data_IF_903783714332
#
_entry.id   IF_903783714332
#
_cell.length_a   1.000
_cell.length_b   1.000
_cell.length_c   1.000
_cell.angle_alpha   90.00
_cell.angle_beta   90.00
_cell.angle_gamma   90.00
#
_symmetry.space_group_name_H-M   'P 1'
#
loop_
_entity.id
_entity.type
_entity.pdbx_description
1 polymer ?
#
# COMPACT_ATOMS: atom_id res chain seq x y z
N UNK A 1 -14.39 -36.15 -14.66
CA UNK A 1 -14.53 -35.26 -13.63
C UNK A 1 -13.54 -34.42 -13.32
N UNK A 2 -12.91 -33.55 -13.53
CA UNK A 2 -12.05 -32.38 -12.63
C UNK A 2 -12.89 -32.21 -11.53
N UNK A 3 -11.27 -32.25 -10.33
CA UNK A 3 -11.79 -32.60 -9.11
C UNK A 3 -11.63 -31.01 -8.45
N UNK A 4 -12.83 -30.60 -8.25
CA UNK A 4 -13.01 -29.16 -6.90
C UNK A 4 -11.44 -28.72 -6.27
N UNK A 5 -10.48 -28.25 -6.81
CA UNK A 5 -9.21 -28.08 -5.61
C UNK A 5 -10.05 -26.92 -4.91
N UNK A 6 -9.72 -26.73 -3.65
CA UNK A 6 -10.36 -25.97 -2.55
C UNK A 6 -10.18 -24.86 -2.82
N UNK A 7 -10.65 -24.10 -3.19
CA UNK A 7 -10.69 -22.42 -3.49
C UNK A 7 -9.93 -21.94 -2.40
N UNK A 8 -9.08 -21.42 -2.10
CA UNK A 8 -8.61 -20.81 -0.92
C UNK A 8 -9.23 -19.65 -1.13
N UNK A 9 -9.83 -19.00 0.04
CA UNK A 9 -10.78 -17.80 0.26
C UNK A 9 -10.07 -16.68 -0.12
N UNK A 10 -10.61 -15.37 -1.25
CA UNK A 10 -9.91 -14.94 -1.74
C UNK A 10 -8.89 -13.95 -0.50
N UNK A 11 -8.03 -13.60 -0.69
CA UNK A 11 -7.07 -12.90 0.37
C UNK A 11 -7.59 -11.57 0.07
N UNK A 12 -8.30 -10.71 0.80
CA UNK A 12 -8.01 -9.30 0.94
C UNK A 12 -7.12 -8.66 0.81
N UNK A 13 -6.60 -7.82 -0.10
CA UNK A 13 -5.52 -7.21 -0.42
C UNK A 13 -4.76 -6.40 0.48
N UNK A 14 -6.36 -5.68 1.22
CA UNK A 14 -5.77 -4.94 2.47
C UNK A 14 -5.14 -5.52 3.86
N UNK A 15 -5.97 -7.12 3.96
CA UNK A 15 -5.54 -7.65 5.33
C UNK A 15 -3.94 -7.88 4.76
N UNK A 16 -3.40 -8.04 3.63
CA UNK A 16 -2.10 -8.79 3.61
C UNK A 16 -1.15 -7.53 4.38
N UNK A 17 -1.53 -6.54 4.15
CA UNK A 17 -1.04 -5.39 4.65
C UNK A 17 -1.16 -4.48 6.39
N UNK A 18 -1.91 -5.56 6.77
CA UNK A 18 -2.83 -5.30 8.01
C UNK A 18 -1.56 -5.69 8.64
N UNK A 19 -2.00 -4.63 10.43
CA UNK A 19 -1.21 -4.81 11.62
C UNK A 19 -0.84 -6.57 12.05
N UNK A 20 -2.29 -7.06 11.93
CA UNK A 20 -1.64 -8.36 12.53
C UNK A 20 -0.82 -9.40 11.16
N UNK A 21 -1.16 -8.97 10.25
CA UNK A 21 0.01 -9.28 9.07
C UNK A 21 1.46 -9.38 9.81
N UNK A 22 1.49 -8.09 9.66
CA UNK A 22 2.78 -7.53 9.96
C UNK A 22 3.51 -8.10 11.61
N UNK A 23 2.61 -8.09 12.33
CA UNK A 23 2.97 -9.09 13.41
C UNK A 23 3.31 -10.23 13.50
N UNK A 24 2.74 -11.04 12.79
CA UNK A 24 2.69 -12.26 12.45
C UNK A 24 4.37 -12.64 11.66
N UNK A 25 4.63 -12.10 10.80
CA UNK A 25 5.53 -11.68 10.26
C UNK A 25 7.33 -11.31 11.36
N UNK A 26 6.63 -10.44 12.07
CA UNK A 26 7.54 -9.50 13.29
C UNK A 26 8.49 -11.28 13.91
N UNK A 27 6.88 -11.81 14.22
CA UNK A 27 7.24 -12.79 15.32
C UNK A 27 8.07 -13.84 15.09
N UNK A 28 7.71 -14.18 13.15
CA UNK A 28 8.21 -14.99 12.54
C UNK A 28 10.06 -15.32 12.82
N UNK A 29 10.03 -13.72 12.64
CA UNK A 29 12.09 -13.42 12.33
C UNK A 29 12.36 -13.38 13.66
N UNK A 30 11.43 -12.80 14.93
CA UNK A 30 11.71 -13.14 16.30
C UNK A 30 12.10 -14.48 16.29
N UNK A 31 11.51 -15.38 15.99
CA UNK A 31 11.56 -17.10 16.17
C UNK A 31 12.77 -17.59 15.66
N UNK A 32 12.81 -17.28 14.33
CA UNK A 32 14.30 -17.32 13.54
C UNK A 32 15.52 -17.02 14.37
N UNK A 33 15.37 -15.56 14.73
CA UNK A 33 16.45 -15.29 15.46
C UNK A 33 16.63 -15.13 17.02
N UNK A 34 16.27 -16.41 17.93
CA UNK A 34 15.44 -16.58 18.88
C UNK A 34 17.11 -16.44 19.62
N UNK A 35 17.95 -17.40 19.46
CA UNK A 35 19.28 -17.46 20.56
C UNK A 35 19.90 -16.24 20.10
N UNK A 36 19.92 -15.58 19.39
CA UNK A 36 20.52 -14.00 19.36
C UNK A 36 19.49 -13.13 19.98
N UNK A 37 18.43 -13.39 20.09
CA UNK A 37 17.62 -12.12 20.83
C UNK A 37 17.55 -12.45 22.30
N UNK A 38 17.00 -13.85 22.43
CA UNK A 38 17.58 -13.80 24.08
C UNK A 38 19.05 -13.52 24.77
N UNK A 39 19.84 -12.68 23.81
CA UNK A 39 20.77 -12.25 24.29
C UNK A 39 21.23 -10.89 23.99
N UNK A 40 20.32 -10.50 23.85
CA UNK A 40 20.18 -9.36 23.90
C UNK A 40 19.71 -8.25 24.79
N UNK A 41 19.72 -7.17 24.92
CA UNK A 41 19.67 -6.47 25.85
C UNK A 41 18.09 -5.39 25.52
N UNK A 42 17.46 -4.96 26.23
CA UNK A 42 16.12 -4.38 26.37
C UNK A 42 16.42 -3.23 24.99
N UNK A 43 17.28 -2.76 24.79
CA UNK A 43 17.24 -1.59 24.09
C UNK A 43 17.88 -1.72 23.17
N UNK A 44 18.69 -3.16 22.44
CA UNK A 44 18.89 -4.17 21.40
C UNK A 44 17.99 -4.79 20.78
N UNK A 45 16.57 -5.22 21.68
CA UNK A 45 15.08 -6.08 21.42
C UNK A 45 14.36 -4.91 20.62
N UNK A 46 14.83 -3.60 21.25
CA UNK A 46 13.75 -2.90 20.98
C UNK A 46 13.98 -2.22 19.38
N UNK A 47 15.43 -1.80 19.45
CA UNK A 47 15.76 -1.70 18.22
C UNK A 47 15.45 -2.65 16.75
N UNK A 48 15.74 -3.98 17.45
CA UNK A 48 15.85 -5.26 16.55
C UNK A 48 14.27 -5.70 15.57
N UNK A 49 13.25 -5.64 17.14
CA UNK A 49 11.95 -5.31 16.53
C UNK A 49 11.75 -4.35 15.37
N UNK A 50 11.86 -3.22 15.74
CA UNK A 50 11.92 -2.01 14.92
C UNK A 50 12.65 -1.99 13.70
N UNK A 51 13.84 -2.72 13.28
CA UNK A 51 14.33 -3.09 11.81
C UNK A 51 13.41 -4.52 11.63
N UNK A 52 13.36 -5.53 12.23
CA UNK A 52 12.28 -6.17 11.42
C UNK A 52 11.09 -5.94 11.00
N UNK A 53 10.07 -5.52 11.98
CA UNK A 53 8.86 -4.38 11.30
C UNK A 53 9.46 -3.79 10.27
N UNK A 54 10.04 -3.15 9.93
CA UNK A 54 10.40 -2.13 8.39
C UNK A 54 10.96 -3.39 7.53
N UNK A 55 11.42 -4.36 7.51
CA UNK A 55 11.76 -5.78 6.88
C UNK A 55 10.66 -6.68 6.17
N UNK A 56 9.83 -6.66 7.64
CA UNK A 56 8.37 -7.31 7.68
C UNK A 56 7.42 -6.26 5.93
N UNK A 57 7.51 -4.95 6.55
CA UNK A 57 6.54 -4.56 5.98
C UNK A 57 7.25 -4.07 4.30
N UNK A 58 8.53 -4.02 3.95
CA UNK A 58 9.11 -3.74 2.49
C UNK A 58 8.36 -5.10 2.07
N UNK A 59 8.93 -6.83 2.75
CA UNK A 59 8.37 -7.97 1.94
C UNK A 59 6.81 -8.00 1.39
N UNK A 60 6.06 -7.44 2.63
CA UNK A 60 4.82 -7.84 2.25
C UNK A 60 3.90 -6.52 1.57
N UNK A 61 4.93 -5.51 1.40
CA UNK A 61 4.28 -4.61 -0.24
C UNK A 61 4.76 -4.95 -1.04
N UNK A 62 6.16 -5.47 -1.18
CA UNK A 62 6.69 -6.41 -2.69
C UNK A 62 5.65 -7.11 -3.08
N UNK A 63 5.28 -8.02 -1.93
CA UNK A 63 4.27 -9.55 -1.91
C UNK A 63 2.82 -8.95 -2.70
N UNK A 64 2.34 -7.54 -1.86
CA UNK A 64 1.32 -7.15 -2.34
C UNK A 64 1.46 -6.43 -3.77
N UNK A 65 2.53 -5.89 -4.23
CA UNK A 65 2.24 -5.49 -5.62
C UNK A 65 2.45 -6.84 -6.53
N UNK A 66 3.22 -8.02 -6.35
CA UNK A 66 3.30 -9.10 -6.83
C UNK A 66 2.02 -9.55 -7.40
N UNK A 67 1.16 -9.69 -6.33
CA UNK A 67 -0.19 -10.50 -6.12
C UNK A 67 -1.24 -9.79 -7.01
N UNK A 68 -1.26 -8.21 -6.36
CA UNK A 68 -2.62 -7.55 -6.58
C UNK A 68 -1.88 -6.48 -7.52
N UNK A 69 -0.73 -5.79 -7.75
CA UNK A 69 -0.06 -4.90 -8.74
C UNK A 69 -0.29 -5.95 -10.06
N UNK A 70 -0.70 -6.94 -10.46
CA UNK A 70 -0.87 -7.72 -11.30
C UNK A 70 -2.27 -7.44 -11.93
N UNK A 71 -2.59 -6.69 -12.89
CA UNK A 71 -4.05 -6.78 -13.80
C UNK A 71 -4.70 -5.54 -12.98
N UNK A 72 -5.32 -4.42 -13.67
CA UNK A 72 -6.11 -3.53 -13.54
C UNK A 72 -7.14 -3.97 -13.43
N UNK A 73 -8.14 -4.28 -12.18
CA UNK A 73 -9.22 -4.13 -11.76
C UNK A 73 -9.91 -3.41 -12.33
N UNK A 74 -11.40 -3.30 -13.38
CA UNK A 74 -11.92 -2.53 -14.21
C UNK A 74 -12.83 -1.71 -12.87
N UNK A 75 -13.06 -0.75 -13.35
CA UNK A 75 -13.57 0.20 -12.31
C UNK A 75 -12.60 1.03 -11.10
N UNK A 76 -11.42 0.44 -10.98
CA UNK A 76 -10.48 1.02 -9.81
C UNK A 76 -9.94 2.01 -9.89
N UNK A 77 -9.67 3.14 -9.14
CA UNK A 77 -8.40 4.25 -8.67
C UNK A 77 -7.76 4.10 -8.11
N UNK A 78 -6.00 3.92 -8.38
CA UNK A 78 -5.23 3.23 -7.07
C UNK A 78 -4.65 4.86 -7.44
N UNK A 79 -4.11 5.35 -5.33
CA UNK A 79 -3.88 6.38 -5.19
C UNK A 79 -2.66 6.07 -4.47
N UNK A 80 -0.71 6.09 -4.86
CA UNK A 80 0.31 5.92 -3.96
C UNK A 80 0.54 7.83 -3.83
N UNK A 81 0.79 7.44 -1.92
CA UNK A 81 1.40 8.71 -1.62
C UNK A 81 3.02 8.24 -1.60
N UNK A 82 4.06 9.12 -2.26
CA UNK A 82 5.04 8.42 -1.47
C UNK A 82 5.91 10.22 -0.96
N UNK A 83 6.62 10.08 0.01
CA UNK A 83 7.34 11.12 0.35
C UNK A 83 8.59 11.47 -0.61
N UNK A 84 8.18 12.73 -0.95
CA UNK A 84 9.22 13.33 -2.07
C UNK A 84 10.49 13.95 -1.70
N UNK A 85 10.64 13.76 -0.03
CA UNK A 85 11.60 14.78 0.09
C UNK A 85 10.66 16.04 1.00
N UNK A 86 11.58 16.28 2.17
CA UNK A 86 10.74 17.20 3.32
C UNK A 86 9.89 17.50 3.73
N UNK A 87 8.90 18.49 2.63
CA UNK A 87 7.10 18.66 3.27
C UNK A 87 6.79 18.21 1.89
N UNK A 88 7.16 17.69 0.85
CA UNK A 88 6.52 16.98 0.05
C UNK A 88 5.76 15.84 0.07
N UNK A 89 4.76 15.88 -0.78
CA UNK A 89 3.75 14.04 -0.80
C UNK A 89 4.38 14.37 -2.90
N UNK A 90 4.52 13.13 -3.30
CA UNK A 90 4.61 12.48 -4.94
C UNK A 90 3.70 11.67 -4.74
N UNK A 91 2.16 12.11 -5.43
CA UNK A 91 1.15 11.36 -5.84
C UNK A 91 0.97 10.62 -7.22
N UNK A 92 0.92 10.02 -7.19
CA UNK A 92 0.54 8.84 -8.06
C UNK A 92 -0.52 8.13 -8.28
N UNK A 93 -1.68 8.72 -9.15
CA UNK A 93 -2.90 8.26 -9.54
C UNK A 93 -2.34 7.30 -10.91
N UNK A 94 -3.75 5.59 -10.47
CA UNK A 94 -3.42 5.21 -11.94
C UNK A 94 -5.31 4.72 -12.07
N UNK A 95 -5.76 5.05 -13.25
CA UNK A 95 -6.73 4.08 -13.56
C UNK A 95 -6.90 2.87 -14.33
N UNK A 96 -8.09 2.22 -13.93
CA UNK A 96 -8.47 1.16 -15.23
C UNK A 96 -10.19 1.01 -15.02
N UNK A 97 -10.83 1.12 -16.44
CA UNK A 97 -10.13 1.82 -18.12
C UNK A 97 -9.67 3.12 -17.37
N UNK A 98 -8.71 3.60 -18.58
CA UNK A 98 -8.12 4.83 -18.39
C UNK A 98 -9.36 6.09 -18.59
N UNK A 99 -8.98 7.08 -18.11
CA UNK A 99 -9.84 8.68 -18.08
C UNK A 99 -10.04 8.53 -19.11
N UNK A 100 -11.28 9.08 -20.06
CA UNK A 100 -11.11 9.19 -21.46
C UNK A 100 -11.95 10.92 -21.06
N UNK A 101 -10.59 11.72 -21.80
CA UNK A 101 -10.91 13.33 -21.85
C UNK A 101 -11.94 13.56 -23.10
N UNK A 102 -12.89 14.62 -22.90
CA UNK A 102 -14.14 14.43 -23.37
C UNK A 102 -13.75 15.97 -24.50
N UNK A 103 -12.66 16.68 -23.91
CA UNK A 103 -12.54 18.49 -24.76
C UNK A 103 -12.85 18.97 -23.32
N UNK A 104 -12.43 20.14 -23.48
CA UNK A 104 -13.32 21.11 -22.50
C UNK A 104 -12.63 21.22 -21.24
N UNK A 105 -11.49 20.34 -21.06
CA UNK A 105 -11.67 20.15 -19.39
C UNK A 105 -12.13 18.99 -18.82
N UNK A 106 -12.85 18.19 -19.50
CA UNK A 106 -13.67 17.19 -19.29
C UNK A 106 -13.21 16.04 -18.82
N UNK A 107 -13.69 15.75 -17.84
CA UNK A 107 -12.80 14.22 -17.81
C UNK A 107 -14.32 13.09 -17.42
N UNK A 108 -14.39 11.94 -18.60
CA UNK A 108 -15.20 10.96 -18.20
C UNK A 108 -14.62 9.84 -17.65
N UNK A 109 -15.32 9.44 -16.60
CA UNK A 109 -14.52 8.66 -14.96
C UNK A 109 -15.63 7.89 -15.01
N UNK A 110 -15.62 6.44 -13.84
CA UNK A 110 -16.34 5.63 -13.03
C UNK A 110 -16.63 6.68 -11.49
N UNK A 111 -17.53 6.61 -11.22
CA UNK A 111 -17.80 7.90 -9.56
C UNK A 111 -16.70 6.87 -9.30
N UNK A 112 -15.60 5.61 -8.67
CA UNK A 112 -14.47 5.84 -8.18
C UNK A 112 -13.49 6.70 -8.82
N UNK A 113 -13.36 6.68 -10.16
CA UNK A 113 -12.07 7.59 -10.66
C UNK A 113 -12.64 9.38 -10.70
N UNK A 114 -13.58 9.66 -10.47
CA UNK A 114 -14.07 11.01 -10.18
C UNK A 114 -13.85 11.18 -9.10
N UNK A 115 -14.29 10.24 -7.85
CA UNK A 115 -14.22 10.63 -6.46
C UNK A 115 -12.58 10.97 -6.05
N UNK A 116 -11.68 9.76 -6.78
CA UNK A 116 -10.41 9.73 -6.73
C UNK A 116 -9.81 11.25 -7.19
N UNK A 117 -10.04 12.31 -8.64
CA UNK A 117 -9.83 13.15 -9.04
C UNK A 117 -9.75 14.14 -8.17
N UNK A 118 -11.27 14.31 -7.81
CA UNK A 118 -11.76 15.17 -6.78
C UNK A 118 -10.65 15.56 -5.46
N UNK A 119 -10.27 13.97 -5.11
CA UNK A 119 -9.68 14.62 -3.53
C UNK A 119 -7.85 14.93 -4.36
N UNK A 120 -7.54 14.76 -5.60
CA UNK A 120 -6.49 15.08 -5.54
C UNK A 120 -6.26 16.57 -6.00
N UNK A 121 -7.69 16.98 -6.72
CA UNK A 121 -7.82 18.50 -6.68
C UNK A 121 -7.76 19.19 -4.82
N UNK A 122 -8.21 18.80 -4.54
CA UNK A 122 -8.63 19.25 -3.15
C UNK A 122 -7.13 19.55 -2.23
N UNK A 123 -6.11 18.38 -2.41
CA UNK A 123 -5.16 17.99 -2.43
C UNK A 123 -4.12 19.43 -2.51
N UNK A 124 -4.07 19.23 -4.01
CA UNK A 124 -3.61 20.37 -4.47
C UNK A 124 -3.85 21.77 -4.11
N UNK A 125 -5.11 21.82 -4.43
CA UNK A 125 -5.48 23.33 -3.75
C UNK A 125 -5.09 24.14 -2.02
N UNK A 126 -5.13 22.97 -1.32
CA UNK A 126 -5.02 23.38 0.06
C UNK A 126 -3.12 23.65 0.45
N UNK A 127 -2.27 23.48 -1.00
CA UNK A 127 -0.93 23.66 -0.72
C UNK A 127 -0.57 24.86 -1.21
N UNK A 128 -1.70 25.40 -1.54
CA UNK A 128 -1.31 27.03 -2.38
C UNK A 128 -2.20 28.36 -1.62
N UNK A 129 -2.64 27.84 -0.10
CA UNK A 129 -3.25 29.18 -0.08
C UNK A 129 -1.83 29.16 0.87
N UNK A 130 -0.67 28.87 1.49
CA UNK A 130 0.15 29.32 2.51
C UNK A 130 1.20 30.37 1.35
N UNK A 131 0.93 31.11 0.94
CA UNK A 131 1.75 32.56 0.62
C UNK A 131 1.44 33.62 1.44
N UNK A 132 2.17 34.04 2.46
CA UNK A 132 1.88 35.61 2.58
C UNK A 132 2.74 36.78 2.20
#
# INVERSE_FOLDING_TARGET
>A
MAEDAPQLPPVDSTALLGPTVIEAAVGALAQRNQHHFEQMDEGERAQALETWRGLAGDVLAAAHQALFGGLPQPNRAILVFEDGGGEEIAVHASFTPQLQDLGDGQVQGTPAQITALTLLEGLQSEGEEQQP
#
